data_IF_125297627975
#
_entry.id   IF_125297627975
#
_cell.length_a   1.000
_cell.length_b   1.000
_cell.length_c   1.000
_cell.angle_alpha   90.00
_cell.angle_beta   90.00
_cell.angle_gamma   90.00
#
_symmetry.space_group_name_H-M   'P 1'
#
loop_
_entity.id
_entity.type
_entity.pdbx_description
1 polymer ?
#
# COMPACT_ATOMS: atom_id res chain seq x y z
N UNK A 1 23.73 18.37 -12.17
CA UNK A 1 23.42 19.26 -11.37
C UNK A 1 24.17 20.49 -10.76
N UNK A 2 24.38 21.71 -10.96
CA UNK A 2 25.24 22.71 -10.32
C UNK A 2 24.25 23.34 -9.44
N UNK A 3 25.07 22.83 -7.79
CA UNK A 3 23.68 23.20 -6.46
C UNK A 3 24.71 24.50 -6.42
N UNK A 4 24.02 25.32 -6.00
CA UNK A 4 23.98 26.47 -5.26
C UNK A 4 25.07 26.23 -3.43
N UNK A 5 25.87 27.00 -3.25
CA UNK A 5 25.95 26.58 -1.74
C UNK A 5 24.64 27.08 -0.66
N UNK A 6 24.03 27.99 -1.09
CA UNK A 6 22.99 27.40 -0.23
C UNK A 6 22.22 25.84 0.07
N UNK A 7 21.82 25.53 -1.32
CA UNK A 7 21.70 24.10 -2.10
C UNK A 7 22.24 23.07 -1.28
N UNK A 8 23.85 23.11 -1.37
CA UNK A 8 24.37 21.86 -0.79
C UNK A 8 24.92 22.18 0.91
N UNK A 9 24.72 23.33 1.56
CA UNK A 9 24.43 23.57 2.97
C UNK A 9 23.12 22.85 3.54
N UNK A 10 21.70 23.07 2.77
CA UNK A 10 20.74 22.59 3.03
C UNK A 10 20.57 21.24 2.95
N UNK A 11 21.22 20.46 2.10
CA UNK A 11 21.36 19.40 1.77
C UNK A 11 21.84 18.20 2.95
N UNK A 12 23.10 18.54 3.05
CA UNK A 12 23.36 17.97 4.24
C UNK A 12 23.26 18.05 5.57
N UNK A 13 21.91 19.17 6.02
CA UNK A 13 20.83 19.63 7.00
C UNK A 13 19.48 18.58 7.02
N UNK A 14 19.24 17.75 5.74
CA UNK A 14 18.16 17.35 5.38
C UNK A 14 18.12 15.70 5.50
N UNK A 15 17.55 15.29 6.27
CA UNK A 15 17.34 13.69 6.14
C UNK A 15 16.88 13.39 4.91
N UNK A 16 17.58 12.71 4.20
CA UNK A 16 17.02 12.20 2.64
C UNK A 16 16.18 10.76 2.92
N UNK A 17 15.09 10.75 2.54
CA UNK A 17 14.50 9.22 2.91
C UNK A 17 15.31 8.43 1.65
N UNK A 18 15.79 7.09 2.36
CA UNK A 18 16.57 5.89 2.00
C UNK A 18 17.34 5.80 1.26
N UNK A 19 18.27 6.67 1.05
CA UNK A 19 19.49 7.71 0.48
C UNK A 19 20.64 7.54 1.70
N UNK A 20 21.61 7.64 1.32
CA UNK A 20 22.93 7.96 1.89
C UNK A 20 23.09 9.37 1.78
N UNK A 21 23.57 10.98 2.41
CA UNK A 21 23.29 12.11 2.11
C UNK A 21 24.14 12.16 1.32
N UNK A 22 25.09 11.47 1.35
CA UNK A 22 26.81 11.81 1.02
C UNK A 22 26.81 11.24 -0.83
N UNK A 23 26.23 9.84 -0.65
CA UNK A 23 25.83 9.12 -2.35
C UNK A 23 24.81 10.49 -2.86
N UNK A 24 24.19 10.68 -2.37
CA UNK A 24 22.77 11.93 -2.55
C UNK A 24 23.50 12.92 -3.57
N UNK A 25 24.24 13.49 -2.97
CA UNK A 25 25.03 14.53 -3.09
C UNK A 25 26.17 14.29 -4.21
N UNK A 26 26.84 13.71 -4.66
CA UNK A 26 27.11 13.25 -6.14
C UNK A 26 26.39 13.22 -7.30
N UNK A 27 25.04 13.47 -7.32
CA UNK A 27 24.13 13.39 -8.35
C UNK A 27 22.94 13.27 -7.91
N UNK A 28 23.04 15.35 -7.13
CA UNK A 28 21.79 15.84 -6.88
C UNK A 28 20.74 15.78 -7.69
N UNK A 29 19.07 15.40 -7.65
CA UNK A 29 18.49 15.25 -8.00
C UNK A 29 17.51 16.69 -7.52
N UNK A 30 17.42 17.69 -7.71
CA UNK A 30 16.72 19.34 -6.93
C UNK A 30 14.96 19.21 -8.25
N UNK A 31 13.82 18.76 -7.87
CA UNK A 31 12.59 18.94 -8.23
C UNK A 31 12.41 20.94 -8.06
N UNK A 32 12.18 21.29 -8.82
CA UNK A 32 11.26 22.74 -9.13
C UNK A 32 9.76 22.42 -9.60
N UNK A 33 9.53 22.15 -10.49
CA UNK A 33 7.99 21.48 -11.30
C UNK A 33 7.72 20.49 -11.86
N UNK A 34 6.08 20.29 -11.35
CA UNK A 34 5.61 19.15 -12.26
C UNK A 34 4.19 19.46 -12.87
N UNK A 35 3.94 19.19 -13.79
CA UNK A 35 2.62 19.61 -14.69
C UNK A 35 2.70 18.41 -15.57
N UNK A 36 0.99 17.54 -14.69
CA UNK A 36 0.77 16.62 -15.61
C UNK A 36 1.38 15.38 -15.40
N UNK A 37 1.89 14.37 -16.16
CA UNK A 37 2.89 13.34 -16.03
C UNK A 37 4.41 13.54 -15.99
N UNK A 38 4.89 14.61 -15.92
CA UNK A 38 6.27 15.40 -16.10
C UNK A 38 6.65 16.47 -14.93
N UNK A 39 8.04 15.78 -14.60
CA UNK A 39 8.39 16.96 -13.40
C UNK A 39 10.06 17.65 -13.93
N UNK A 40 10.39 18.78 -14.04
CA UNK A 40 11.36 19.69 -14.11
C UNK A 40 12.35 20.16 -13.31
N UNK A 41 13.52 19.56 -13.34
CA UNK A 41 14.65 20.02 -12.27
C UNK A 41 14.94 21.75 -12.35
N UNK A 42 15.88 21.85 -11.62
CA UNK A 42 16.12 23.31 -11.03
C UNK A 42 17.00 24.10 -12.18
N UNK A 43 17.23 22.96 -13.19
CA UNK A 43 18.20 22.85 -14.21
C UNK A 43 17.57 23.22 -15.97
N UNK A 44 16.16 23.02 -15.75
CA UNK A 44 14.91 22.87 -17.07
C UNK A 44 14.60 21.39 -17.74
N UNK A 45 15.77 20.58 -17.07
CA UNK A 45 15.70 18.75 -17.71
C UNK A 45 14.27 18.12 -17.62
N UNK A 46 13.55 17.81 -18.08
CA UNK A 46 12.13 17.37 -18.00
C UNK A 46 12.35 15.89 -17.86
N UNK A 47 11.52 15.09 -17.16
CA UNK A 47 11.45 14.11 -16.40
C UNK A 47 10.10 13.34 -16.91
N UNK A 48 10.09 12.18 -16.96
CA UNK A 48 8.63 11.28 -17.38
C UNK A 48 8.48 10.57 -15.95
N UNK A 49 6.99 11.00 -15.48
CA UNK A 49 6.96 10.28 -14.19
C UNK A 49 6.01 8.74 -14.69
N UNK A 50 6.62 7.69 -14.75
CA UNK A 50 6.41 6.71 -15.21
C UNK A 50 5.49 6.05 -14.00
N UNK A 51 5.51 6.59 -13.00
CA UNK A 51 5.22 5.92 -11.46
C UNK A 51 4.16 6.77 -10.64
N UNK A 52 4.47 7.83 -10.89
CA UNK A 52 3.49 8.80 -10.40
C UNK A 52 4.32 9.00 -8.71
N UNK A 53 5.59 9.74 -8.66
CA UNK A 53 6.57 9.93 -7.81
C UNK A 53 6.43 8.67 -7.25
N UNK A 54 6.05 8.00 -6.09
CA UNK A 54 6.02 7.08 -5.03
C UNK A 54 4.49 6.51 -5.12
N UNK A 55 3.87 5.94 -6.22
CA UNK A 55 2.55 5.44 -6.71
C UNK A 55 1.75 6.72 -6.03
N UNK A 56 1.94 7.53 -5.83
CA UNK A 56 0.57 8.63 -5.66
C UNK A 56 -0.16 9.76 -6.80
N UNK A 57 0.54 10.09 -7.90
CA UNK A 57 -0.02 10.99 -8.64
C UNK A 57 -0.75 10.43 -10.08
N UNK A 58 -1.84 9.61 -9.78
CA UNK A 58 -2.95 8.97 -10.60
C UNK A 58 -3.03 9.56 -11.35
N UNK A 59 -3.61 11.24 -11.73
CA UNK A 59 -4.61 12.06 -12.39
C UNK A 59 -3.04 13.15 -12.86
N UNK A 60 -2.17 12.67 -12.46
CA UNK A 60 -1.07 13.71 -12.95
C UNK A 60 -1.17 14.85 -11.89
N UNK A 61 0.25 15.76 -12.25
CA UNK A 61 0.64 16.77 -11.40
C UNK A 61 0.19 18.03 -11.81
N UNK A 62 -0.68 18.70 -10.79
CA UNK A 62 -1.27 20.13 -11.07
C UNK A 62 -3.03 19.97 -11.75
N UNK A 63 -3.39 18.80 -11.27
CA UNK A 63 -4.78 18.90 -11.81
C UNK A 63 -5.84 19.86 -10.97
N UNK A 64 -6.43 20.03 -12.40
CA UNK A 64 -7.20 21.75 -12.26
C UNK A 64 -8.51 21.89 -10.67
N UNK A 65 -9.32 20.61 -11.31
CA UNK A 65 -10.30 20.29 -10.08
C UNK A 65 -9.81 20.02 -8.98
N UNK A 66 -8.30 19.69 -8.43
CA UNK A 66 -8.31 19.00 -7.21
C UNK A 66 -7.66 20.33 -6.60
N UNK A 67 -6.75 21.09 -7.72
CA UNK A 67 -6.04 22.77 -7.08
C UNK A 67 -7.31 23.51 -6.36
N UNK A 68 -8.24 23.16 -6.98
CA UNK A 68 -9.61 24.14 -7.09
C UNK A 68 -10.43 23.54 -5.60
N UNK A 69 -10.37 22.42 -5.53
CA UNK A 69 -11.27 21.78 -4.25
C UNK A 69 -10.39 21.90 -3.15
N UNK A 70 -8.79 22.24 -2.57
CA UNK A 70 -8.22 22.60 -1.66
C UNK A 70 -8.14 24.08 -1.54
N UNK A 71 -8.49 25.32 -2.40
CA UNK A 71 -8.58 26.66 -2.41
C UNK A 71 -10.33 27.17 -2.15
N UNK A 72 -11.39 26.33 -2.52
CA UNK A 72 -12.33 26.14 -2.02
C UNK A 72 -12.90 26.04 -0.75
N UNK A 73 -12.05 25.14 -0.32
CA UNK A 73 -12.19 24.44 1.10
C UNK A 73 -11.44 25.54 2.37
N UNK A 74 -10.01 26.29 1.93
CA UNK A 74 -9.39 27.16 2.71
C UNK A 74 -10.64 28.66 2.79
N UNK A 75 -11.12 28.78 1.85
CA UNK A 75 -12.04 30.03 2.35
C UNK A 75 -13.18 29.29 3.65
N UNK A 76 -13.19 28.30 3.64
CA UNK A 76 -14.78 27.93 4.65
C UNK A 76 -13.98 27.17 6.04
N UNK A 77 -12.43 26.58 6.22
CA UNK A 77 -12.41 25.76 7.44
C UNK A 77 -11.10 24.86 7.04
N UNK A 78 -10.10 25.66 7.43
CA UNK A 78 -8.95 24.69 7.45
C UNK A 78 -8.32 23.73 7.88
N UNK A 79 -8.79 24.12 9.23
CA UNK A 79 -8.38 22.62 10.53
C UNK A 79 -10.14 22.46 11.37
N UNK A 80 -10.11 20.99 11.68
CA UNK A 80 -11.33 21.10 12.68
C UNK A 80 -10.61 20.34 13.95
N UNK A 81 -11.25 20.35 14.64
CA UNK A 81 -9.79 20.12 16.25
C UNK A 81 -10.64 18.42 16.54
N UNK A 82 -9.85 17.72 15.79
CA UNK A 82 -11.22 16.08 16.33
C UNK A 82 -11.27 15.67 17.72
N UNK A 83 -10.40 16.35 18.69
CA UNK A 83 -11.04 16.50 19.96
C UNK A 83 -12.44 16.98 20.67
N UNK A 84 -12.87 17.79 19.31
CA UNK A 84 -13.80 18.92 19.89
C UNK A 84 -15.14 18.78 18.99
N UNK A 85 -14.59 18.77 17.54
CA UNK A 85 -16.11 18.53 16.75
C UNK A 85 -15.51 17.97 15.35
N UNK A 86 -16.05 17.94 14.56
CA UNK A 86 -15.93 16.99 13.00
C UNK A 86 -16.56 18.13 12.03
N UNK A 87 -15.87 18.40 10.71
CA UNK A 87 -16.51 18.96 9.43
C UNK A 87 -17.55 18.57 8.97
N UNK A 88 -18.40 19.50 8.13
CA UNK A 88 -19.13 18.71 7.39
C UNK A 88 -18.99 17.86 6.12
N UNK A 89 -17.72 18.60 5.81
CA UNK A 89 -17.16 17.83 4.50
C UNK A 89 -16.13 16.53 4.64
N UNK A 90 -16.05 16.71 6.11
CA UNK A 90 -15.30 15.02 6.53
C UNK A 90 -16.33 13.82 6.51
N UNK A 91 -17.52 14.66 7.03
CA UNK A 91 -18.47 13.63 6.87
C UNK A 91 -19.05 13.30 5.18
N UNK A 92 -18.81 14.30 4.66
CA UNK A 92 -18.98 14.16 3.05
C UNK A 92 -18.14 13.07 2.32
N UNK A 93 -16.87 12.98 2.95
CA UNK A 93 -15.99 12.48 2.84
C UNK A 93 -16.09 10.78 3.32
N UNK A 94 -16.49 10.69 4.12
CA UNK A 94 -16.79 9.61 4.82
C UNK A 94 -17.94 8.98 4.04
N UNK A 95 -18.73 9.50 3.24
CA UNK A 95 -20.40 8.87 2.52
C UNK A 95 -19.01 8.82 0.80
N UNK A 96 -18.55 9.45 0.47
CA UNK A 96 -17.95 9.43 -0.60
C UNK A 96 -17.17 8.35 -0.74
N UNK A 97 -16.37 7.90 0.17
CA UNK A 97 -15.41 6.61 0.39
C UNK A 97 -16.18 5.92 0.63
N UNK A 98 -17.17 5.73 1.54
CA UNK A 98 -17.88 4.28 1.49
C UNK A 98 -18.70 3.93 -0.01
N UNK A 99 -19.10 4.83 -0.39
CA UNK A 99 -19.60 4.89 -1.74
C UNK A 99 -19.22 3.70 -3.06
N UNK A 100 -17.78 4.01 -2.62
CA UNK A 100 -16.91 3.49 -4.16
C UNK A 100 -15.92 2.13 -3.59
N UNK A 101 -15.85 1.65 -2.13
CA UNK A 101 -15.65 0.42 -1.71
C UNK A 101 -16.57 -0.66 -1.71
N UNK A 102 -16.01 -1.97 -1.49
CA UNK A 102 -16.35 -3.01 -1.90
C UNK A 102 -17.74 -3.54 -0.71
N UNK A 103 -18.53 -4.11 -0.60
CA UNK A 103 -19.65 -4.12 0.22
C UNK A 103 -20.31 -3.51 0.82
N UNK A 104 -19.59 -3.85 2.67
CA UNK A 104 -20.53 -3.27 3.58
C UNK A 104 -18.97 -1.92 4.21
N UNK A 105 -17.73 -2.08 3.49
CA UNK A 105 -17.08 -1.46 4.01
C UNK A 105 -17.50 0.19 4.29
N UNK A 106 -17.94 0.85 5.45
CA UNK A 106 -18.33 1.70 5.32
C UNK A 106 -17.60 2.90 6.83
N UNK A 107 -17.47 2.04 7.51
CA UNK A 107 -16.82 2.95 8.70
C UNK A 107 -15.46 3.02 8.50
N UNK A 108 -15.18 4.71 8.49
CA UNK A 108 -14.26 5.49 7.81
C UNK A 108 -13.51 6.23 8.93
N UNK A 109 -12.23 6.26 8.63
CA UNK A 109 -11.75 6.85 9.45
C UNK A 109 -10.37 7.62 8.45
N UNK A 110 -10.27 8.76 8.73
CA UNK A 110 -9.57 9.73 8.21
C UNK A 110 -8.07 10.05 8.70
N UNK A 111 -6.87 10.01 7.80
CA UNK A 111 -5.41 10.24 8.70
C UNK A 111 -4.78 11.24 7.50
N UNK A 112 -3.23 10.98 7.86
CA UNK A 112 -2.22 12.27 6.58
C UNK A 112 -1.57 10.88 6.00
N UNK A 113 -1.62 9.66 6.39
CA UNK A 113 -1.54 8.79 5.44
C UNK A 113 -1.36 7.31 5.61
N UNK A 114 -0.78 6.70 4.57
CA UNK A 114 -1.10 5.41 4.97
C UNK A 114 -0.31 4.25 6.18
N UNK A 115 1.03 4.61 6.76
CA UNK A 115 1.56 4.45 7.91
C UNK A 115 0.57 4.51 9.32
N UNK A 116 -0.25 5.52 9.42
CA UNK A 116 -1.16 6.06 9.91
C UNK A 116 -2.44 5.43 10.12
N UNK A 117 -2.72 4.90 9.17
CA UNK A 117 -4.09 4.22 8.43
C UNK A 117 -3.89 2.69 8.94
N UNK A 118 -2.79 1.95 8.98
CA UNK A 118 -1.96 0.82 9.14
C UNK A 118 -2.04 0.36 10.25
N UNK A 119 -1.79 1.55 11.35
CA UNK A 119 -1.50 1.92 12.88
C UNK A 119 -2.84 1.88 13.51
N UNK A 120 -3.54 2.69 12.99
CA UNK A 120 -5.09 2.48 13.51
C UNK A 120 -5.65 1.14 13.20
N UNK A 121 -5.68 0.42 11.93
CA UNK A 121 -6.05 -0.98 11.78
C UNK A 121 -5.68 -1.45 12.70
N UNK A 122 -4.38 -2.03 13.26
CA UNK A 122 -3.92 -2.87 13.79
C UNK A 122 -4.51 -2.48 15.33
N UNK A 123 -4.10 -1.41 15.48
CA UNK A 123 -4.93 -1.17 17.27
C UNK A 123 -6.69 -0.90 17.09
N UNK A 124 -7.09 -0.63 16.28
CA UNK A 124 -8.90 -1.09 15.77
C UNK A 124 -8.79 -2.36 16.00
N UNK A 125 -8.05 -3.43 15.24
CA UNK A 125 -8.52 -5.10 15.28
C UNK A 125 -8.27 -5.59 16.88
N UNK A 126 -6.71 -4.82 17.06
CA UNK A 126 -6.73 -5.33 18.77
C UNK A 126 -7.84 -4.98 19.79
N UNK A 127 -8.42 -3.86 19.58
CA UNK A 127 -8.95 -3.19 20.58
C UNK A 127 -10.83 -3.50 19.87
N UNK A 128 -11.18 -4.19 19.15
CA UNK A 128 -12.28 -4.89 18.66
C UNK A 128 -12.25 -6.23 18.98
N UNK A 129 -11.38 -7.16 19.27
CA UNK A 129 -11.34 -8.14 19.93
C UNK A 129 -11.27 -8.45 21.38
N UNK A 130 -10.78 -6.80 21.94
CA UNK A 130 -10.80 -7.11 23.61
C UNK A 130 -12.14 -6.29 23.69
N UNK A 131 -13.11 -5.77 23.29
CA UNK A 131 -14.36 -5.65 23.38
C UNK A 131 -15.74 -6.83 23.03
N UNK A 132 -15.08 -7.29 22.13
CA UNK A 132 -16.15 -8.28 21.89
C UNK A 132 -16.13 -10.08 22.27
N UNK A 133 -14.84 -10.09 23.15
CA UNK A 133 -14.99 -11.33 24.24
C UNK A 133 -13.82 -12.10 23.59
N UNK A 134 -12.60 -11.60 23.37
CA UNK A 134 -11.45 -12.68 22.58
C UNK A 134 -10.19 -11.78 22.88
N UNK A 135 -10.31 -11.22 24.42
CA UNK A 135 -8.81 -10.42 24.44
C UNK A 135 -7.49 -11.20 24.28
N UNK A 136 -7.33 -12.33 23.75
CA UNK A 136 -6.24 -12.89 23.71
C UNK A 136 -5.96 -12.89 22.06
N UNK A 137 -6.16 -12.38 21.33
CA UNK A 137 -6.37 -11.92 19.61
C UNK A 137 -5.21 -10.88 19.81
N UNK A 138 -4.20 -11.30 19.76
CA UNK A 138 -3.18 -9.69 19.35
C UNK A 138 -2.62 -10.20 17.97
N UNK A 139 -2.12 -11.00 17.57
CA UNK A 139 -0.84 -11.69 16.70
C UNK A 139 -1.42 -11.45 15.05
N UNK A 140 -0.78 -10.43 14.77
CA UNK A 140 -0.78 -10.67 12.86
C UNK A 140 -0.07 -11.19 11.95
N UNK A 141 -0.25 -11.93 11.48
CA UNK A 141 0.03 -12.54 10.09
C UNK A 141 0.26 -11.71 8.72
N UNK A 142 1.76 -11.32 8.16
CA UNK A 142 2.11 -10.40 7.09
C UNK A 142 2.92 -11.26 6.07
N UNK A 143 3.39 -10.72 5.42
CA UNK A 143 4.11 -11.15 4.45
C UNK A 143 5.70 -10.72 4.92
N UNK A 144 6.81 -12.06 4.29
CA UNK A 144 7.89 -11.50 3.59
C UNK A 144 7.96 -10.59 2.47
N UNK A 145 8.82 -9.78 2.22
CA UNK A 145 8.80 -8.53 1.50
C UNK A 145 7.41 -7.98 1.25
N UNK A 146 6.85 -7.52 1.93
CA UNK A 146 5.80 -6.77 2.14
C UNK A 146 5.55 -5.47 2.69
N UNK A 147 5.76 -4.75 2.64
CA UNK A 147 5.60 -3.40 3.19
C UNK A 147 4.03 -2.49 3.42
N UNK A 148 4.34 -2.35 4.96
CA UNK A 148 3.11 -1.59 5.42
C UNK A 148 3.24 0.24 6.19
N UNK A 149 4.41 0.92 5.38
CA UNK A 149 4.60 1.73 6.71
C UNK A 149 5.72 1.78 6.97
N UNK A 150 6.37 2.91 7.61
CA UNK A 150 7.32 3.40 8.63
C UNK A 150 6.99 3.63 9.83
N UNK A 151 6.07 3.10 10.32
CA UNK A 151 5.43 3.55 12.06
C UNK A 151 5.84 1.93 12.62
N UNK A 152 6.44 2.04 13.97
CA UNK A 152 6.68 0.90 14.75
C UNK A 152 5.65 -0.89 14.49
N UNK A 153 4.38 -0.49 14.43
CA UNK A 153 3.31 -1.66 14.32
C UNK A 153 3.64 -1.53 12.86
N UNK A 154 3.77 -0.71 11.71
CA UNK A 154 3.22 -0.71 10.09
C UNK A 154 5.28 -1.81 10.23
N UNK A 155 5.65 -0.98 10.51
CA UNK A 155 7.46 -1.73 10.38
C UNK A 155 7.46 -3.00 10.85
N UNK A 156 6.82 -3.35 12.23
CA UNK A 156 6.35 -5.03 12.70
C UNK A 156 5.44 -5.89 12.01
N UNK A 157 4.36 -5.00 10.87
CA UNK A 157 4.28 -6.16 9.62
C UNK A 157 4.67 -6.28 8.36
N UNK A 158 5.43 -5.03 8.11
CA UNK A 158 6.46 -4.95 7.33
C UNK A 158 7.37 -6.58 7.16
N UNK A 159 7.96 -6.75 5.67
CA UNK A 159 8.77 -8.40 5.77
C UNK A 159 9.83 -8.02 5.23
N UNK A 160 10.37 -6.87 5.30
CA UNK A 160 12.28 -6.66 4.89
C UNK A 160 13.68 -6.52 5.97
N UNK A 161 14.31 -7.16 6.04
CA UNK A 161 15.37 -7.41 6.99
C UNK A 161 15.84 -5.85 7.40
N UNK A 162 16.66 -5.12 6.02
CA UNK A 162 17.18 -4.16 5.59
C UNK A 162 16.34 -2.82 6.25
N UNK A 163 14.69 -2.61 6.35
CA UNK A 163 13.73 -1.63 6.84
C UNK A 163 13.97 -1.63 8.33
N UNK A 164 14.32 -2.91 9.07
CA UNK A 164 13.35 -3.14 10.35
C UNK A 164 14.79 -3.59 11.35
N UNK A 165 16.16 -3.92 11.08
CA UNK A 165 17.35 -3.97 11.64
C UNK A 165 18.39 -3.04 12.60
N UNK A 166 17.87 -1.92 12.01
CA UNK A 166 18.15 -0.79 12.41
C UNK A 166 17.47 -0.28 13.95
N UNK A 167 16.70 -0.62 14.39
CA UNK A 167 15.41 -0.28 15.04
C UNK A 167 14.57 -1.90 15.52
N UNK A 168 15.44 -2.95 15.47
CA UNK A 168 15.22 -3.77 16.22
C UNK A 168 16.04 -3.82 17.77
N UNK A 169 14.97 -4.30 18.83
CA UNK A 169 14.08 -5.40 18.71
C UNK A 169 12.38 -5.09 18.47
N UNK A 170 11.77 -5.39 17.54
CA UNK A 170 10.42 -5.06 17.31
C UNK A 170 9.48 -5.32 18.36
N UNK A 171 8.12 -4.64 17.85
CA UNK A 171 7.06 -5.15 19.04
C UNK A 171 6.61 -6.42 18.34
N UNK A 172 6.11 -7.70 19.91
CA UNK A 172 6.00 -8.53 19.52
C UNK A 172 4.53 -8.81 18.67
N UNK A 173 3.84 -10.54 18.39
CA UNK A 173 2.86 -10.44 17.92
C UNK A 173 2.67 -9.91 16.16
N UNK A 174 3.60 -9.82 15.35
CA UNK A 174 4.14 -10.16 14.11
C UNK A 174 4.33 -11.43 13.75
N UNK A 175 3.65 -12.28 12.78
CA UNK A 175 4.21 -13.56 12.09
C UNK A 175 4.14 -13.32 11.30
N UNK A 176 5.37 -14.11 10.14
CA UNK A 176 5.40 -13.46 8.77
C UNK A 176 5.07 -15.07 7.87
N UNK A 177 4.53 -14.83 6.47
CA UNK A 177 4.51 -16.06 5.63
C UNK A 177 5.57 -15.52 4.45
N UNK A 178 5.66 -16.61 3.75
CA UNK A 178 6.32 -16.14 2.44
C UNK A 178 5.17 -16.09 1.43
N UNK A 179 5.25 -14.75 0.69
CA UNK A 179 4.84 -14.33 -0.24
C UNK A 179 5.23 -15.80 -1.98
N UNK A 180 3.96 -15.86 -2.46
CA UNK A 180 3.49 -17.03 -3.81
C UNK A 180 5.24 -17.04 -4.89
N UNK A 181 5.63 -15.78 -4.85
CA UNK A 181 7.02 -15.50 -5.88
C UNK A 181 7.92 -16.28 -4.83
N UNK A 182 8.15 -16.37 -3.54
CA UNK A 182 9.42 -17.28 -2.90
C UNK A 182 9.20 -18.71 -3.37
N UNK A 183 8.29 -19.07 -3.62
CA UNK A 183 7.59 -20.69 -4.24
C UNK A 183 7.29 -21.18 -5.29
N UNK A 184 7.62 -19.93 -6.38
CA UNK A 184 7.53 -20.11 -7.59
C UNK A 184 9.05 -20.79 -8.36
N UNK A 185 9.61 -21.13 -7.78
CA UNK A 185 11.08 -21.87 -8.88
C UNK A 185 10.43 -23.23 -8.17
N UNK A 186 9.51 -23.67 -6.86
CA UNK A 186 9.68 -24.84 -6.37
C UNK A 186 8.40 -25.70 -6.82
N UNK A 187 7.34 -24.95 -7.18
CA UNK A 187 6.64 -25.63 -8.29
C UNK A 187 6.19 -25.92 -9.48
N UNK A 188 5.70 -26.66 -10.45
CA UNK A 188 5.24 -26.65 -11.31
C UNK A 188 4.60 -25.46 -12.18
N UNK A 189 3.82 -24.73 -11.98
CA UNK A 189 3.11 -23.51 -12.13
C UNK A 189 2.87 -22.48 -11.14
N UNK A 190 2.38 -21.65 -11.36
CA UNK A 190 2.02 -20.35 -10.59
C UNK A 190 1.55 -20.13 -9.71
N UNK A 191 0.16 -20.88 -10.38
CA UNK A 191 -1.17 -21.36 -9.78
C UNK A 191 -0.91 -22.69 -8.86
N UNK A 192 -0.22 -23.12 -8.44
CA UNK A 192 0.17 -23.87 -7.42
C UNK A 192 1.00 -23.63 -6.76
N UNK A 193 1.93 -22.98 -7.12
CA UNK A 193 2.87 -22.28 -5.85
C UNK A 193 1.84 -21.12 -5.16
N UNK A 194 0.80 -20.28 -6.05
CA UNK A 194 -0.02 -19.26 -5.02
C UNK A 194 -1.33 -20.51 -4.30
N UNK A 195 -1.62 -21.76 -4.55
CA UNK A 195 -2.29 -22.10 -3.90
C UNK A 195 -1.52 -22.42 -2.11
N UNK A 196 -0.59 -23.27 -2.33
CA UNK A 196 0.51 -23.48 -1.37
C UNK A 196 0.55 -22.19 -0.74
N UNK A 197 1.01 -21.47 -0.99
CA UNK A 197 1.67 -19.96 -0.56
C UNK A 197 -0.10 -19.75 0.56
N UNK A 198 -0.94 -19.56 -0.04
CA UNK A 198 -2.92 -19.13 0.36
C UNK A 198 -2.64 -20.18 1.68
N UNK A 199 -2.88 -21.44 1.20
CA UNK A 199 -2.46 -22.47 2.06
C UNK A 199 -2.03 -22.45 3.20
N UNK A 200 -1.09 -22.01 3.51
CA UNK A 200 0.61 -21.64 4.34
C UNK A 200 -0.07 -20.25 5.56
N UNK A 201 -1.11 -19.78 5.11
CA UNK A 201 -1.62 -18.26 5.73
C UNK A 201 -2.60 -19.43 6.86
N UNK A 202 -3.10 -20.30 5.87
CA UNK A 202 -4.13 -21.11 7.53
C UNK A 202 -3.17 -21.76 8.71
N UNK A 203 -2.31 -22.51 7.69
CA UNK A 203 -1.36 -23.38 8.70
C UNK A 203 -0.80 -22.49 10.01
N UNK A 204 0.07 -21.48 9.78
CA UNK A 204 0.19 -20.24 10.54
C UNK A 204 -0.85 -19.73 11.59
N UNK A 205 -2.20 -19.67 11.53
CA UNK A 205 -3.03 -19.29 11.94
C UNK A 205 -3.07 -20.69 13.44
N UNK A 206 -3.33 -21.77 12.77
CA UNK A 206 -3.33 -22.51 13.73
C UNK A 206 -2.47 -22.86 14.34
N UNK A 207 -0.58 -22.63 14.05
CA UNK A 207 0.16 -23.32 14.58
C UNK A 207 0.53 -22.30 15.87
N UNK A 208 -0.65 -20.88 15.32
CA UNK A 208 0.46 -19.81 16.13
C UNK A 208 -1.34 -19.88 17.14
N UNK A 209 -1.87 -20.83 17.32
CA UNK A 209 -2.84 -20.71 18.28
C UNK A 209 -4.02 -19.86 17.62
N UNK A 210 -5.34 -19.75 16.83
CA UNK A 210 -6.05 -19.17 15.91
C UNK A 210 -6.84 -18.21 17.44
N UNK A 211 -6.84 -18.89 18.88
CA UNK A 211 -7.28 -17.76 19.60
C UNK A 211 -6.37 -16.47 20.38
N UNK A 212 -5.02 -16.20 19.79
CA UNK A 212 -4.16 -15.60 19.70
C UNK A 212 -4.09 -14.82 18.56
N UNK A 213 -4.53 -15.10 17.60
CA UNK A 213 -4.74 -14.12 16.09
C UNK A 213 -5.24 -13.52 15.70
N UNK A 214 -5.17 -11.93 15.42
CA UNK A 214 -6.48 -10.75 15.59
C UNK A 214 -6.23 -10.84 13.90
N UNK A 215 -5.82 -11.01 13.20
CA UNK A 215 -5.48 -10.58 11.92
C UNK A 215 -4.50 -11.07 10.56
N UNK A 216 -4.83 -10.89 9.28
CA UNK A 216 -3.91 -11.08 8.46
C UNK A 216 -4.03 -9.66 7.54
N UNK A 217 -2.71 -9.42 7.71
CA UNK A 217 -2.76 -8.11 6.63
C UNK A 217 -1.70 -8.32 5.45
N UNK A 218 -1.78 -8.01 4.20
CA UNK A 218 -1.86 -7.79 2.82
C UNK A 218 -1.92 -6.96 2.05
N UNK A 219 -1.11 -6.10 1.31
CA UNK A 219 -0.76 -5.76 0.41
C UNK A 219 -1.29 -6.72 -1.11
N UNK A 220 -2.65 -6.25 -1.69
CA UNK A 220 -3.37 -6.99 -2.49
C UNK A 220 -2.70 -7.29 -4.01
N UNK A 221 -1.36 -6.42 -4.49
CA UNK A 221 -0.47 -6.29 -5.43
C UNK A 221 0.95 -6.00 -4.62
N UNK A 222 1.51 -6.82 -4.13
CA UNK A 222 3.15 -6.41 -3.13
C UNK A 222 3.70 -5.61 -3.82
N UNK A 223 4.16 -4.65 -3.61
CA UNK A 223 5.05 -3.79 -4.53
C UNK A 223 6.77 -3.87 -4.16
N UNK A 224 7.33 -4.55 -2.97
CA UNK A 224 8.54 -4.51 -2.46
C UNK A 224 9.42 -5.67 -2.64
N UNK A 225 8.09 -6.56 -2.83
CA UNK A 225 8.45 -7.85 -3.65
C UNK A 225 9.01 -7.80 -5.16
N UNK A 226 8.89 -6.43 -5.33
CA UNK A 226 8.97 -6.15 -7.28
C UNK A 226 7.21 -6.72 -7.60
N UNK A 227 6.31 -6.16 -7.27
CA UNK A 227 4.57 -6.18 -7.79
C UNK A 227 4.20 -7.66 -8.32
N UNK A 228 4.61 -8.57 -6.78
CA UNK A 228 4.04 -9.45 -6.50
C UNK A 228 2.53 -9.87 -6.93
N UNK A 229 2.03 -10.01 -8.06
CA UNK A 229 0.70 -10.44 -8.21
C UNK A 229 -0.01 -12.07 -8.44
N UNK A 230 -0.27 -11.86 -7.29
CA UNK A 230 -1.26 -13.28 -7.10
C UNK A 230 -1.95 -13.95 -8.15
N UNK A 231 -2.52 -15.10 -7.68
CA UNK A 231 -3.75 -15.71 -8.98
C UNK A 231 -5.02 -14.93 -8.71
N UNK A 232 -6.07 -15.58 -9.07
CA UNK A 232 -7.54 -14.80 -8.89
C UNK A 232 -8.04 -15.82 -7.31
N UNK A 233 -7.83 -16.74 -6.99
CA UNK A 233 -8.16 -17.42 -5.96
C UNK A 233 -7.11 -17.09 -4.79
N UNK A 234 -6.08 -16.85 -4.96
CA UNK A 234 -5.40 -16.41 -3.90
C UNK A 234 -5.77 -15.91 -2.54
N UNK A 235 -6.28 -14.64 -2.69
CA UNK A 235 -6.94 -14.19 -1.80
C UNK A 235 -8.39 -15.01 -0.75
N UNK A 236 -9.32 -15.61 -2.23
CA UNK A 236 -10.47 -16.52 -1.70
C UNK A 236 -9.83 -17.12 -0.70
N UNK A 237 -9.12 -18.42 -1.13
CA UNK A 237 -8.28 -19.22 0.31
C UNK A 237 -8.61 -18.24 1.44
N UNK A 238 -7.53 -17.10 1.80
CA UNK A 238 -7.16 -16.56 2.91
C UNK A 238 -8.33 -16.09 3.31
N UNK A 239 -9.37 -15.68 2.62
CA UNK A 239 -10.46 -15.08 3.39
C UNK A 239 -11.37 -16.06 4.12
N UNK A 240 -11.28 -17.49 3.16
CA UNK A 240 -12.28 -18.82 3.38
C UNK A 240 -11.43 -18.92 5.01
N UNK A 241 -10.36 -18.87 5.17
CA UNK A 241 -9.55 -19.47 6.25
C UNK A 241 -9.29 -18.11 7.27
N UNK A 242 -9.87 -16.94 7.08
CA UNK A 242 -10.02 -16.25 8.09
C UNK A 242 -11.34 -15.99 8.67
N UNK A 243 -12.67 -16.38 8.01
CA UNK A 243 -13.78 -16.71 8.42
C UNK A 243 -13.82 -17.77 9.34
N UNK A 244 -13.43 -18.95 8.99
CA UNK A 244 -13.09 -20.07 10.19
C UNK A 244 -12.74 -20.04 11.19
N UNK A 245 -11.73 -19.22 10.90
CA UNK A 245 -10.68 -18.74 12.45
C UNK A 245 -11.25 -17.82 12.77
N UNK A 246 -12.35 -16.92 12.60
CA UNK A 246 -12.58 -15.65 13.36
C UNK A 246 -11.07 -14.53 13.54
N UNK A 247 -10.51 -14.37 12.21
CA UNK A 247 -9.43 -13.54 11.98
C UNK A 247 -10.14 -12.30 11.38
N UNK A 248 -9.08 -11.39 11.43
CA UNK A 248 -9.64 -10.10 10.90
C UNK A 248 -8.88 -10.46 9.11
N UNK A 249 -9.49 -9.95 8.35
CA UNK A 249 -8.59 -9.77 7.12
C UNK A 249 -7.95 -8.36 6.81
N UNK A 250 -7.07 -7.62 6.50
CA UNK A 250 -7.14 -6.34 5.93
C UNK A 250 -5.87 -6.40 4.85
N UNK A 251 -7.06 -5.76 3.74
CA UNK A 251 -6.08 -5.02 2.90
C UNK A 251 -5.11 -4.14 2.95
N UNK A 252 -4.26 -3.82 2.53
CA UNK A 252 -3.17 -2.32 2.37
C UNK A 252 -3.58 -2.11 1.24
N UNK A 253 -3.89 -1.41 0.84
CA UNK A 253 -4.31 -0.93 -0.92
C UNK A 253 -4.01 0.52 -0.70
N UNK A 254 -2.75 1.38 -0.30
CA UNK A 254 -2.28 2.20 0.07
C UNK A 254 -1.83 2.23 -1.57
N UNK A 255 -1.50 1.31 -1.90
CA UNK A 255 -0.92 1.32 -3.47
C UNK A 255 -1.86 1.42 -4.25
N UNK A 256 -2.86 0.24 -4.39
CA UNK A 256 -3.56 -0.68 -4.98
C UNK A 256 -4.71 -0.13 -5.51
N UNK A 257 -5.23 1.02 -4.24
CA UNK A 257 -6.42 1.36 -4.65
C UNK A 257 -6.43 2.51 -5.30
N UNK A 258 -7.52 2.95 -5.90
CA UNK A 258 -7.25 4.07 -6.98
C UNK A 258 -7.70 4.25 -7.81
N UNK A 259 -8.14 2.81 -8.57
CA UNK A 259 -8.17 2.71 -9.91
C UNK A 259 -6.96 1.78 -10.43
N UNK A 260 -5.70 1.77 -9.76
CA UNK A 260 -4.23 1.70 -10.15
C UNK A 260 -4.15 -0.19 -10.42
N UNK A 261 -5.19 -0.96 -10.48
CA UNK A 261 -5.46 -2.06 -10.54
C UNK A 261 -6.50 -2.42 -11.80
N UNK A 262 -7.34 -1.48 -12.10
CA UNK A 262 -8.23 -1.71 -13.22
C UNK A 262 -9.76 -1.72 -12.19
N UNK A 263 -10.01 -1.17 -11.22
CA UNK A 263 -10.61 -1.25 -10.05
C UNK A 263 -10.65 -0.20 -9.49
N UNK A 264 -11.62 0.50 -8.58
CA UNK A 264 -11.37 1.30 -7.56
C UNK A 264 -10.47 0.75 -6.55
N UNK A 265 -10.72 -0.65 -6.22
CA UNK A 265 -9.71 -1.05 -5.01
C UNK A 265 -9.35 -2.40 -5.69
N UNK A 266 -8.11 -2.83 -5.31
CA UNK A 266 -8.04 -4.12 -5.53
C UNK A 266 -8.66 -5.30 -5.06
N UNK A 267 -9.45 -5.15 -4.18
CA UNK A 267 -10.39 -6.14 -3.33
C UNK A 267 -11.41 -6.58 -4.04
N UNK A 268 -11.61 -5.52 -5.45
CA UNK A 268 -12.94 -5.42 -6.09
C UNK A 268 -11.93 -6.12 -7.52
N UNK A 269 -10.74 -5.65 -7.77
CA UNK A 269 -10.64 -6.18 -9.20
C UNK A 269 -10.02 -8.23 -8.73
N UNK A 270 -9.80 -8.35 -7.45
CA UNK A 270 -9.32 -9.80 -7.05
C UNK A 270 -10.68 -10.52 -6.40
N UNK A 271 -11.76 -9.83 -6.30
CA UNK A 271 -13.67 -10.28 -5.96
C UNK A 271 -13.74 -10.51 -5.02
N UNK A 272 -12.79 -9.84 -4.03
CA UNK A 272 -12.61 -10.64 -2.73
C UNK A 272 -13.19 -9.10 -1.59
N UNK A 273 -13.45 -9.00 -0.40
CA UNK A 273 -13.92 -7.95 0.58
C UNK A 273 -13.32 -7.95 1.64
N UNK A 274 -12.49 -7.67 2.03
CA UNK A 274 -11.29 -7.75 3.22
C UNK A 274 -12.29 -7.00 4.28
N UNK A 275 -12.04 -6.81 5.60
CA UNK A 275 -12.74 -6.70 6.51
C UNK A 275 -12.24 -5.38 6.81
N UNK A 276 -11.23 -4.93 6.56
CA UNK A 276 -10.55 -3.85 6.76
C UNK A 276 -9.54 -3.33 5.28
N UNK A 277 -9.94 -1.89 4.91
CA UNK A 277 -8.98 -1.39 3.82
C UNK A 277 -8.15 -0.35 4.21
N UNK A 278 -7.22 -0.48 4.63
CA UNK A 278 -5.74 0.47 4.60
C UNK A 278 -6.05 1.48 3.21
N UNK A 279 -6.10 2.61 3.19
CA UNK A 279 -5.30 3.47 2.15
C UNK A 279 -4.59 4.78 1.91
N UNK A 280 -4.09 5.17 1.39
CA UNK A 280 -2.88 6.47 0.96
C UNK A 280 -2.61 7.02 -0.21
N UNK A 281 -1.70 7.61 -0.56
CA UNK A 281 -1.04 8.37 -1.77
C UNK A 281 -1.99 8.75 -2.75
N UNK A 282 -2.78 7.61 -3.72
CA UNK A 282 -3.91 7.45 -4.81
C UNK A 282 -5.27 8.57 -4.12
N UNK A 283 -5.70 7.78 -2.81
CA UNK A 283 -6.57 9.00 -2.25
C UNK A 283 -6.37 10.48 -2.57
N UNK A 284 -5.58 11.27 -2.28
CA UNK A 284 -5.28 12.49 -2.58
C UNK A 284 -4.48 13.15 -4.08
N UNK A 285 -4.15 12.00 -4.79
CA UNK A 285 -3.01 12.54 -6.01
C UNK A 285 -1.71 13.11 -5.42
N UNK A 286 -1.68 13.52 -3.86
CA UNK A 286 -0.48 13.79 -3.75
C UNK A 286 -0.14 15.22 -3.51
N UNK A 287 -1.15 15.51 -3.73
CA UNK A 287 -2.01 17.15 -3.15
C UNK A 287 -1.61 17.52 -2.15
N UNK A 288 -2.13 16.96 -1.17
CA UNK A 288 -2.42 16.81 0.45
C UNK A 288 -1.92 15.65 1.23
N UNK A 289 -1.64 15.21 2.39
CA UNK A 289 -0.93 14.47 2.96
C UNK A 289 -2.60 13.89 3.39
N UNK A 290 -2.95 12.41 2.78
CA UNK A 290 -4.26 11.65 3.57
C UNK A 290 -4.53 10.42 2.74
N UNK A 291 -4.89 9.41 4.45
CA UNK A 291 -5.17 8.05 4.23
C UNK A 291 -6.53 7.86 4.84
N UNK A 292 -6.70 6.53 5.10
CA UNK A 292 -7.81 6.56 5.38
C UNK A 292 -7.71 4.66 6.18
N UNK A 293 -8.34 4.72 6.98
CA UNK A 293 -8.69 3.47 7.49
C UNK A 293 -10.70 3.10 6.98
N UNK A 294 -11.00 2.26 6.62
CA UNK A 294 -12.21 1.89 6.37
C UNK A 294 -12.61 0.13 6.76
N UNK A 295 -13.66 0.74 7.41
CA UNK A 295 -13.88 -0.86 8.27
C UNK A 295 -14.89 -1.38 7.63
N UNK A 296 -15.56 -2.53 7.95
CA UNK A 296 -16.81 -3.23 7.76
C UNK A 296 -18.06 -1.86 8.66
N UNK A 297 -19.13 -1.90 8.60
CA UNK A 297 -20.32 -1.11 8.95
C UNK A 297 -20.49 -2.11 10.61
N UNK A 298 -20.95 -3.07 10.15
CA UNK A 298 -21.15 -3.95 11.72
C UNK A 298 -20.01 -3.73 12.79
N UNK A 299 -18.49 -3.50 12.34
CA UNK A 299 -17.33 -3.89 13.35
C UNK A 299 -17.63 -2.24 14.30
N UNK A 300 -18.48 -1.09 13.63
CA UNK A 300 -18.50 0.29 14.50
C UNK A 300 -19.38 -0.37 15.76
N UNK A 301 -19.86 -1.55 15.51
CA UNK A 301 -20.80 -1.75 16.73
C UNK A 301 -20.02 -1.96 18.04
N UNK A 302 -18.84 -2.88 18.13
CA UNK A 302 -18.04 -2.78 18.98
C UNK A 302 -17.98 -1.79 19.81
N UNK A 303 -17.94 0.28 19.18
CA UNK A 303 -16.96 0.56 19.70
C UNK A 303 -18.26 2.10 19.86
N UNK A 304 -19.76 1.40 19.71
CA UNK A 304 -20.63 2.16 20.03
C UNK A 304 -21.37 1.62 21.38
N UNK A 305 -21.60 2.36 22.76
CA UNK A 305 -22.16 2.17 23.39
C UNK A 305 -22.79 3.46 24.49
N UNK A 306 -23.20 2.99 25.76
CA UNK A 306 -23.52 4.05 26.94
C UNK A 306 -21.30 4.44 26.91
N UNK A 307 -21.82 5.84 27.77
CA UNK A 307 -20.14 6.69 28.17
C UNK A 307 -19.83 5.99 28.73
N UNK A 308 -20.73 5.10 29.94
CA UNK A 308 -20.14 4.31 31.35
C UNK A 308 -18.90 3.02 31.16
N UNK A 309 -19.48 2.57 29.45
CA UNK A 309 -19.63 1.25 28.92
C UNK A 309 -17.93 1.46 28.73
N UNK A 310 -17.03 2.41 28.15
CA UNK A 310 -16.10 2.93 28.18
C UNK A 310 -15.45 2.47 26.63
N UNK A 311 -16.37 2.66 25.37
CA UNK A 311 -16.33 1.35 24.10
C UNK A 311 -15.30 2.42 22.89
N UNK A 312 -14.87 3.56 23.27
CA UNK A 312 -14.76 4.33 22.27
C UNK A 312 -13.27 4.02 21.58
N UNK A 313 -12.72 4.34 20.20
CA UNK A 313 -11.78 3.54 19.89
C UNK A 313 -10.51 4.59 20.51
N UNK A 314 -9.57 3.39 20.92
CA UNK A 314 -8.63 4.64 22.30
C UNK A 314 -7.04 5.35 21.46
N UNK A 315 -7.37 5.84 20.08
CA UNK A 315 -6.98 6.56 19.22
C UNK A 315 -7.19 7.43 18.07
N UNK A 316 -5.93 8.54 18.12
CA UNK A 316 -6.07 9.74 17.23
C UNK A 316 -4.79 10.53 16.99
N UNK A 317 -5.15 11.27 16.10
CA UNK A 317 -3.90 12.25 15.19
C UNK A 317 -4.63 13.60 15.20
N UNK A 318 -3.44 14.60 15.20
CA UNK A 318 -3.70 16.10 15.36
C UNK A 318 -4.43 15.99 14.38
N UNK A 319 -4.19 15.58 13.16
CA UNK A 319 -4.86 16.24 11.78
C UNK A 319 -5.48 14.90 11.32
N UNK A 320 -6.40 14.21 11.90
CA UNK A 320 -7.26 12.83 11.57
C UNK A 320 -8.54 13.73 11.32
N UNK A 321 -8.97 13.32 9.62
CA UNK A 321 -10.32 13.99 8.93
C UNK A 321 -9.83 15.74 8.77
N UNK A 322 -8.71 15.78 8.21
CA UNK A 322 -8.44 17.33 7.73
C UNK A 322 -9.45 17.72 6.55
N UNK A 323 -10.36 18.82 7.30
CA UNK A 323 -11.02 19.30 5.88
C UNK A 323 -10.54 19.41 4.98
N UNK A 324 -9.07 20.38 4.23
CA UNK A 324 -9.07 20.56 2.98
C UNK A 324 -8.40 19.05 2.73
N UNK A 325 -8.15 17.88 3.22
CA UNK A 325 -7.72 16.40 2.71
C UNK A 325 -8.72 15.94 2.34
N UNK A 326 -9.89 16.26 3.05
CA UNK A 326 -11.23 15.59 2.82
C UNK A 326 -12.05 15.98 1.24
N UNK A 327 -11.65 17.71 1.47
CA UNK A 327 -12.04 17.90 0.22
C UNK A 327 -11.41 17.44 -1.04
N UNK A 328 -10.38 17.64 -1.47
CA UNK A 328 -9.23 16.44 -2.36
C UNK A 328 -9.63 15.27 -2.83
N UNK A 329 -9.55 14.53 -1.08
CA UNK A 329 -10.23 13.25 -1.56
C UNK A 329 -11.54 13.24 -2.41
N UNK A 330 -12.17 13.56 -1.83
CA UNK A 330 -13.51 14.02 -2.55
C UNK A 330 -13.27 13.88 -4.13
N UNK A 331 -12.62 15.22 -4.51
CA UNK A 331 -12.30 15.43 -5.69
C UNK A 331 -11.64 14.33 -6.50
N UNK A 332 -10.66 14.17 -6.29
CA UNK A 332 -9.80 12.58 -6.79
C UNK A 332 -11.24 11.52 -7.18
N UNK A 333 -11.78 11.05 -6.18
CA UNK A 333 -12.83 9.85 -6.05
C UNK A 333 -13.85 10.45 -7.20
N UNK A 334 -14.10 11.78 -7.32
CA UNK A 334 -15.70 12.03 -8.63
C UNK A 334 -14.43 12.08 -9.69
N UNK A 335 -13.11 12.46 -9.91
CA UNK A 335 -13.09 12.70 -11.16
C UNK A 335 -12.35 11.17 -11.59
N UNK A 336 -12.20 10.47 -10.64
CA UNK A 336 -11.60 8.38 -11.19
C UNK A 336 -13.73 8.37 -11.92
N UNK A 337 -14.41 8.36 -10.49
CA UNK A 337 -15.89 7.94 -11.09
C UNK A 337 -16.30 8.44 -12.68
N UNK A 338 -16.39 10.01 -12.57
CA UNK A 338 -17.01 10.74 -13.76
C UNK A 338 -16.26 10.27 -14.64
N UNK A 339 -15.08 9.48 -14.97
CA UNK A 339 -14.30 10.23 -15.77
C UNK A 339 -14.08 8.44 -16.53
N UNK A 340 -14.61 7.60 -15.84
CA UNK A 340 -14.46 6.27 -15.54
C UNK A 340 -12.46 5.60 -15.57
N UNK A 341 -12.15 5.97 -14.78
CA UNK A 341 -10.22 5.93 -14.77
C UNK A 341 -10.05 4.95 -14.51
N UNK A 342 -11.28 3.85 -13.47
CA UNK A 342 -10.81 1.94 -13.07
C UNK A 342 -10.86 1.49 -14.88
N UNK A 343 -12.05 1.81 -15.62
CA UNK A 343 -12.05 1.28 -16.99
C UNK A 343 -10.71 1.37 -18.02
N UNK A 344 -10.64 2.80 -17.85
CA UNK A 344 -9.37 3.34 -18.88
C UNK A 344 -7.88 2.66 -18.12
N UNK A 345 -7.72 2.32 -16.78
CA UNK A 345 -6.51 2.04 -16.32
C UNK A 345 -6.54 0.20 -16.50
N UNK A 346 -7.58 -0.26 -16.91
CA UNK A 346 -7.70 -1.56 -17.32
C UNK A 346 -7.14 -1.75 -18.47
N UNK A 347 -7.58 -0.95 -19.63
CA UNK A 347 -7.88 -0.93 -21.24
C UNK A 347 -6.25 -0.03 -21.22
N UNK A 348 -5.56 0.89 -20.57
CA UNK A 348 -4.05 1.13 -20.50
C UNK A 348 -3.18 0.17 -20.21
N UNK A 349 -3.42 -0.58 -19.21
CA UNK A 349 -2.76 -1.82 -18.73
C UNK A 349 -2.57 -2.75 -19.76
N UNK A 350 -3.99 -3.18 -20.02
CA UNK A 350 -3.06 -4.08 -20.93
C UNK A 350 -2.54 -4.13 -22.09
N UNK A 351 -2.92 -2.83 -22.56
CA UNK A 351 -1.67 -2.18 -23.92
C UNK A 351 -0.50 -2.20 -23.57
N UNK A 352 -0.05 -1.89 -22.28
CA UNK A 352 1.05 -1.15 -21.61
C UNK A 352 1.98 -3.08 -21.26
N UNK A 353 0.81 -4.13 -20.82
CA UNK A 353 1.29 -5.40 -20.75
C UNK A 353 1.86 -5.89 -22.19
N UNK A 354 1.02 -5.72 -23.13
CA UNK A 354 1.13 -6.24 -24.70
C UNK A 354 2.76 -5.48 -25.00
N UNK A 355 2.87 -4.42 -24.92
CA UNK A 355 3.81 -3.60 -25.11
C UNK A 355 5.58 -4.16 -24.72
N UNK A 356 4.93 -4.10 -23.45
CA UNK A 356 6.20 -4.88 -22.41
C UNK A 356 6.58 -6.76 -22.72
N UNK A 357 5.77 -7.46 -23.05
CA UNK A 357 5.51 -8.70 -23.71
C UNK A 357 6.88 -8.55 -25.00
N UNK A 358 6.29 -7.84 -25.63
CA UNK A 358 7.33 -7.78 -26.54
C UNK A 358 9.01 -7.30 -26.74
N UNK A 359 8.98 -7.12 -25.08
CA UNK A 359 10.87 -6.87 -24.93
C UNK A 359 11.39 -8.43 -24.62
N UNK A 360 10.50 -9.28 -24.45
CA UNK A 360 10.85 -10.19 -23.80
C UNK A 360 11.87 -11.23 -25.41
N UNK A 361 11.67 -10.23 -26.62
CA UNK A 361 12.59 -10.82 -27.67
C UNK A 361 14.14 -10.12 -27.07
N UNK A 362 14.31 -9.58 -26.65
CA UNK A 362 15.33 -9.03 -25.79
C UNK A 362 16.19 -10.43 -24.94
N UNK A 363 16.06 -11.20 -24.58
CA UNK A 363 15.94 -12.44 -23.70
C UNK A 363 16.74 -12.30 -22.79
N UNK A 364 16.27 -11.26 -21.99
CA UNK A 364 16.60 -10.59 -20.57
C UNK A 364 15.71 -10.37 -20.03
N UNK A 365 14.08 -10.62 -20.10
CA UNK A 365 13.42 -10.72 -19.33
C UNK A 365 12.61 -11.97 -19.24
N UNK A 366 12.76 -12.17 -17.89
CA UNK A 366 12.10 -13.53 -17.12
C UNK A 366 10.63 -13.32 -17.07
N UNK A 367 10.00 -12.29 -16.50
CA UNK A 367 8.50 -12.37 -16.21
C UNK A 367 7.74 -10.72 -16.63
N UNK A 368 6.87 -10.29 -16.99
CA UNK A 368 6.05 -9.76 -16.93
C UNK A 368 4.44 -9.77 -16.03
N UNK A 369 4.32 -9.01 -14.77
CA UNK A 369 3.60 -9.00 -13.67
C UNK A 369 2.20 -7.77 -13.73
N UNK A 370 1.44 -7.79 -12.77
CA UNK A 370 0.40 -7.13 -12.15
C UNK A 370 -0.64 -6.60 -12.90
N UNK A 371 -1.52 -6.15 -12.14
CA UNK A 371 -2.85 -5.42 -12.19
C UNK A 371 -3.10 -4.01 -12.87
N UNK A 372 -4.17 -3.84 -13.48
CA UNK A 372 -4.31 -2.39 -14.24
C UNK A 372 -2.92 -1.20 -14.76
N UNK A 373 -2.97 -0.49 -14.17
CA UNK A 373 -1.76 -0.05 -14.81
C UNK A 373 -0.12 0.32 -13.93
N UNK A 374 -0.28 -0.90 -12.70
CA UNK A 374 0.31 -1.67 -11.87
C UNK A 374 1.20 -2.46 -12.68
N UNK A 375 2.42 -2.16 -13.41
CA UNK A 375 3.09 -3.60 -13.98
C UNK A 375 4.41 -3.91 -13.20
N UNK A 376 5.06 -4.62 -13.17
CA UNK A 376 6.61 -4.96 -13.02
C UNK A 376 6.93 -5.69 -14.14
N UNK A 377 8.51 -5.51 -14.32
CA UNK A 377 9.33 -6.16 -15.56
C UNK A 377 10.46 -6.44 -14.60
N UNK A 378 10.42 -8.33 -14.51
CA UNK A 378 11.85 -8.86 -13.62
C UNK A 378 12.63 -9.22 -14.80
N UNK A 379 13.79 -8.41 -14.75
CA UNK A 379 15.07 -8.53 -15.91
C UNK A 379 15.92 -9.84 -14.98
N UNK A 380 16.74 -10.75 -16.32
CA UNK A 380 17.79 -11.52 -16.04
C UNK A 380 19.04 -11.25 -16.84
N UNK A 381 20.11 -11.90 -16.35
CA UNK A 381 21.02 -11.83 -17.65
C UNK A 381 20.53 -12.81 -18.65
N UNK A 382 20.42 -13.77 -18.13
CA UNK A 382 19.84 -15.01 -19.46
C UNK A 382 18.70 -15.95 -19.02
N UNK A 383 17.17 -15.73 -20.13
CA UNK A 383 15.81 -16.67 -19.81
C UNK A 383 16.30 -18.23 -19.66
N UNK A 384 17.38 -18.00 -19.74
CA UNK A 384 17.64 -20.00 -19.61
C UNK A 384 18.26 -20.45 -18.43
N UNK A 385 18.95 -19.60 -18.13
CA UNK A 385 19.70 -19.98 -16.48
C UNK A 385 18.49 -19.14 -15.23
N UNK A 386 17.96 -18.39 -15.70
CA UNK A 386 17.12 -17.47 -14.74
C UNK A 386 18.20 -16.31 -13.97
N UNK A 387 19.85 -16.26 -14.24
CA UNK A 387 20.63 -15.70 -13.61
C UNK A 387 20.31 -14.50 -13.38
N UNK A 388 19.95 -13.61 -12.18
CA UNK A 388 20.10 -12.47 -12.18
C UNK A 388 21.19 -11.38 -12.53
N UNK A 389 20.67 -10.53 -12.61
CA UNK A 389 21.64 -9.66 -12.71
C UNK A 389 22.06 -8.78 -11.70
N UNK A 390 23.97 -9.12 -11.63
CA UNK A 390 23.68 -8.46 -10.34
C UNK A 390 23.84 -6.90 -10.01
N UNK A 391 23.27 -6.79 -8.46
CA UNK A 391 22.55 -5.71 -8.47
C UNK A 391 24.08 -4.83 -8.06
N UNK A 392 23.39 -3.76 -9.37
CA UNK A 392 24.75 -2.15 -8.56
C UNK A 392 23.90 -1.69 -6.83
N UNK A 393 23.11 -2.52 -6.34
CA UNK A 393 22.56 -2.37 -5.04
C UNK A 393 22.97 -3.75 -4.14
N UNK A 394 23.98 -4.40 -5.03
CA UNK A 394 24.24 -5.52 -4.16
C UNK A 394 25.10 -5.51 -2.78
N UNK A 395 25.73 -3.91 -2.29
CA UNK A 395 25.86 -3.60 -1.36
C UNK A 395 24.68 -3.70 -0.09
N UNK A 396 23.53 -3.68 -0.34
CA UNK A 396 22.80 -3.45 0.61
C UNK A 396 21.42 -4.64 0.16
N UNK A 397 21.10 -5.91 -0.50
CA UNK A 397 19.36 -6.32 -0.45
C UNK A 397 20.06 -7.63 -1.29
N UNK A 398 19.75 -9.00 -0.17
CA UNK A 398 18.79 -10.17 -0.55
C UNK A 398 19.57 -11.15 -1.21
N UNK A 399 20.27 -12.26 -0.50
CA UNK A 399 21.12 -12.84 -1.20
C UNK A 399 20.06 -14.07 -2.34
N UNK A 400 20.51 -14.46 -3.73
CA UNK A 400 19.42 -15.30 -4.56
C UNK A 400 19.21 -16.68 -3.88
N UNK A 401 18.20 -16.73 -4.48
CA UNK A 401 17.40 -17.69 -3.75
C UNK A 401 18.18 -19.43 -4.08
N UNK A 402 18.06 -20.46 -3.21
CA UNK A 402 19.04 -21.34 -2.90
C UNK A 402 19.16 -22.47 -4.22
N UNK A 403 18.70 -22.10 -5.05
CA UNK A 403 18.54 -23.02 -6.43
C UNK A 403 18.80 -23.07 -7.70
N UNK A 404 20.01 -21.89 -8.06
CA UNK A 404 21.03 -21.70 -9.01
C UNK A 404 21.95 -22.72 -8.92
N UNK A 405 22.34 -23.48 -8.29
CA UNK A 405 23.00 -25.25 -8.48
C UNK A 405 22.32 -26.12 -8.21
N UNK A 406 22.04 -27.13 -9.28
CA UNK A 406 21.55 -28.30 -9.73
C UNK A 406 20.99 -28.87 -10.39
N UNK A 407 21.29 -29.20 -11.30
CA UNK A 407 21.42 -30.56 -12.62
C UNK A 407 22.12 -30.41 -14.11
N UNK A 408 23.45 -30.42 -14.00
CA UNK A 408 24.03 -31.03 -14.44
C UNK A 408 24.40 -32.60 -14.45
N UNK A 409 23.38 -33.10 -15.24
CA UNK A 409 23.56 -34.91 -15.23
C UNK A 409 23.42 -35.20 -16.82
#
# INVERSE_FOLDING_TARGET
MKLSPRQENLLKHTFIDFFQTSEFLEHPLILEKADRLYYWDIEGKRYFDAIGGIFVASLGHRHPRLLDAVRRQMERITFAPPLHGIADITLDFVEKIGSVTPGNLKYVKGFSGGSEAVEAALKFVRQYYKQTGHPGKYKFISRYFGYHGGTFGGMGASGTGPRKTKFEPQMPGFVKVFPPSYYRDRFATWEEANRFAAESVEDVIILEDPETVAGVILEPVGNTGGIITPTPEYFRIIREACDRHNVVLIFDEVITGFAKTGKMFAAQTFGVTPDIICTGKGISNGVIPLGAMIARENMAQAFFGPPEAGLQFAHGHTFAGNPLACAVGIAVIDEMVEHKLDEKAEQLGNYIASRLECLKKFGVVREIRGKGVLRGVELVKHTRSMQPFGSPCARRSLPPSPTSTRCAG
#
